data_IF_498689344962
#
_entry.id   IF_498689344962
#
_cell.length_a   1.000
_cell.length_b   1.000
_cell.length_c   1.000
_cell.angle_alpha   90.00
_cell.angle_beta   90.00
_cell.angle_gamma   90.00
#
_symmetry.space_group_name_H-M   'P 1'
#
loop_
_entity.id
_entity.type
_entity.pdbx_description
1 polymer ?
#
# COMPACT_ATOMS: atom_id res chain seq x y z
N UNK A 1 -8.63 8.80 -17.35
CA UNK A 1 -8.81 7.80 -16.77
C UNK A 1 -10.07 7.87 -15.88
N UNK A 2 -10.84 6.58 -16.16
CA UNK A 2 -11.87 6.68 -15.60
C UNK A 2 -11.67 6.16 -14.04
N UNK A 3 -13.05 6.48 -13.11
CA UNK A 3 -12.40 6.96 -11.42
C UNK A 3 -12.47 5.19 -11.40
N UNK A 4 -11.75 4.86 -9.82
CA UNK A 4 -11.84 3.53 -9.99
C UNK A 4 -13.28 2.82 -9.26
N UNK A 5 -13.71 1.45 -9.45
CA UNK A 5 -15.00 1.40 -8.65
C UNK A 5 -14.99 1.44 -7.47
N UNK A 6 -16.13 1.35 -7.11
CA UNK A 6 -16.37 1.37 -5.30
C UNK A 6 -16.18 -0.31 -4.50
N UNK A 7 -15.91 -1.03 -5.73
CA UNK A 7 -15.33 -2.55 -5.11
C UNK A 7 -13.34 -2.32 -4.88
N UNK A 8 -13.19 -1.59 -5.72
CA UNK A 8 -11.75 -1.63 -5.50
C UNK A 8 -10.69 -0.76 -4.77
N UNK A 9 -11.72 0.00 -4.18
CA UNK A 9 -11.25 1.22 -3.14
C UNK A 9 -11.07 0.30 -1.97
N UNK A 10 -10.01 0.85 -1.09
CA UNK A 10 -10.04 0.03 1.14
C UNK A 10 -11.25 0.75 1.14
N UNK A 11 -11.52 -0.68 2.02
CA UNK A 11 -12.45 -0.65 2.61
C UNK A 11 -12.32 -0.10 4.36
N UNK A 12 -12.94 0.49 4.95
CA UNK A 12 -12.74 1.20 6.20
C UNK A 12 -13.63 -0.16 7.15
N UNK A 13 -12.38 -0.92 8.18
CA UNK A 13 -13.21 -1.66 8.94
C UNK A 13 -13.40 -1.69 10.14
N UNK A 14 -12.62 0.01 10.74
CA UNK A 14 -13.07 0.41 12.04
C UNK A 14 -12.26 1.94 11.80
N UNK A 15 -12.77 2.64 12.59
CA UNK A 15 -12.07 3.97 12.82
C UNK A 15 -10.39 4.18 12.29
N UNK A 16 -9.89 3.00 12.64
CA UNK A 16 -8.22 3.00 12.89
C UNK A 16 -7.92 2.34 11.55
N UNK A 17 -8.75 1.78 11.16
CA UNK A 17 -7.69 0.24 9.97
C UNK A 17 -8.81 0.31 8.83
N UNK A 18 -7.75 0.38 7.64
CA UNK A 18 -8.12 0.17 6.36
C UNK A 18 -7.69 -1.08 5.83
N UNK A 19 -8.41 -2.12 5.08
CA UNK A 19 -7.98 -2.99 4.48
C UNK A 19 -8.33 -3.13 2.76
N UNK A 20 -7.46 -3.28 1.86
CA UNK A 20 -7.13 -3.70 0.86
C UNK A 20 -7.32 -5.37 0.53
N UNK A 21 -7.96 -5.64 -0.82
CA UNK A 21 -7.54 -7.11 -1.42
C UNK A 21 -7.29 -6.80 -2.64
N UNK A 22 -6.63 -7.86 -3.06
CA UNK A 22 -6.38 -8.24 -4.24
C UNK A 22 -5.86 -9.14 -5.24
N UNK A 23 -6.25 -10.07 -6.22
CA UNK A 23 -6.44 -10.87 -6.69
C UNK A 23 -5.01 -10.77 -7.72
N UNK A 24 -3.95 -11.12 -7.93
CA UNK A 24 -3.10 -10.91 -8.46
C UNK A 24 -2.51 -12.49 -9.17
N UNK A 25 -1.75 -12.45 -10.13
CA UNK A 25 -1.37 -13.59 -10.69
C UNK A 25 -0.13 -14.58 -9.92
N UNK A 26 -0.31 -15.88 -9.40
CA UNK A 26 0.48 -16.67 -8.83
C UNK A 26 1.83 -16.97 -9.06
N UNK A 27 2.41 -18.07 -8.87
CA UNK A 27 2.21 -18.64 -7.50
C UNK A 27 2.48 -17.95 -6.04
N UNK A 28 2.48 -18.26 -4.94
CA UNK A 28 2.70 -17.28 -3.73
C UNK A 28 3.99 -16.97 -3.24
N UNK A 29 5.02 -17.55 -3.78
CA UNK A 29 6.06 -17.29 -3.58
C UNK A 29 6.32 -15.93 -4.36
N UNK A 30 5.93 -16.10 -5.58
CA UNK A 30 6.01 -14.94 -6.52
C UNK A 30 5.98 -14.17 -6.27
N UNK A 31 4.65 -13.83 -5.03
CA UNK A 31 3.85 -12.76 -4.94
C UNK A 31 4.52 -12.08 -3.38
N UNK A 32 4.67 -12.92 -2.86
CA UNK A 32 5.95 -13.12 -1.69
C UNK A 32 7.53 -12.70 -2.13
N UNK A 33 7.88 -12.22 -2.80
CA UNK A 33 9.54 -12.32 -3.50
C UNK A 33 9.27 -10.65 -3.50
N UNK A 34 8.29 -10.06 -3.54
CA UNK A 34 7.63 -8.48 -4.25
C UNK A 34 7.42 -7.99 -2.69
N UNK A 35 6.92 -9.01 -1.75
CA UNK A 35 7.25 -8.30 -0.57
C UNK A 35 8.53 -8.18 0.43
N UNK A 36 9.29 -9.10 0.39
CA UNK A 36 10.42 -9.23 0.69
C UNK A 36 11.99 -9.07 0.23
N UNK A 37 11.91 -8.97 -1.02
CA UNK A 37 13.23 -8.73 -1.65
C UNK A 37 13.33 -7.22 -2.08
N UNK A 38 14.63 -6.71 -1.89
CA UNK A 38 14.59 -4.88 -1.98
C UNK A 38 14.54 -4.64 -3.32
N UNK A 39 14.56 -5.58 -3.99
CA UNK A 39 14.87 -4.72 -5.85
C UNK A 39 13.32 -5.31 -5.93
N UNK A 40 12.31 -6.11 -5.92
CA UNK A 40 11.23 -6.23 -6.32
C UNK A 40 10.39 -5.21 -5.62
N UNK A 41 10.37 -5.06 -4.15
CA UNK A 41 9.84 -4.24 -3.58
C UNK A 41 10.16 -2.75 -3.88
N UNK A 42 11.22 -2.29 -4.23
CA UNK A 42 11.70 -1.25 -4.71
C UNK A 42 10.50 -0.70 -5.91
N UNK A 43 9.99 -1.68 -7.00
CA UNK A 43 9.51 -1.76 -8.12
C UNK A 43 7.93 -1.02 -7.93
N UNK A 44 7.69 -1.44 -6.56
CA UNK A 44 6.03 -0.80 -6.22
C UNK A 44 5.83 -0.06 -5.44
N UNK A 45 6.88 -0.51 -3.96
CA UNK A 45 6.97 0.56 -2.81
C UNK A 45 7.83 1.04 -2.51
N UNK A 46 8.75 0.75 -2.07
CA UNK A 46 10.36 0.89 -1.48
C UNK A 46 11.14 -0.10 -1.47
N UNK A 47 12.81 0.19 -2.05
CA UNK A 47 13.47 -0.50 -1.71
C UNK A 47 14.26 -0.49 -0.56
N UNK A 48 15.38 -1.12 -0.08
CA UNK A 48 15.83 -1.32 1.30
C UNK A 48 15.53 -3.11 1.94
N UNK A 49 16.19 -3.13 2.96
CA UNK A 49 16.81 -4.23 3.27
C UNK A 49 15.56 -4.60 4.50
N UNK A 50 15.65 -5.82 5.04
CA UNK A 50 14.42 -6.76 5.66
C UNK A 50 15.16 -7.67 6.10
N UNK A 51 15.36 -7.50 7.76
CA UNK A 51 15.92 -8.64 8.41
C UNK A 51 14.24 -9.55 8.41
N UNK A 52 14.70 -11.34 7.99
CA UNK A 52 13.68 -12.07 7.80
C UNK A 52 12.93 -12.78 8.87
N UNK A 53 12.82 -11.90 10.29
CA UNK A 53 12.50 -12.38 11.35
C UNK A 53 11.34 -11.40 12.28
N UNK A 54 10.56 -11.36 13.35
CA UNK A 54 10.19 -10.95 14.00
C UNK A 54 11.13 -9.84 15.15
N UNK A 55 10.86 -8.89 15.04
CA UNK A 55 11.85 -7.95 15.41
C UNK A 55 12.82 -7.30 14.79
N UNK A 56 13.24 -7.76 13.58
CA UNK A 56 13.79 -7.47 12.78
C UNK A 56 13.61 -6.52 11.96
N UNK A 57 14.97 -5.40 11.54
CA UNK A 57 14.81 -4.26 10.80
C UNK A 57 14.41 -4.21 9.41
N UNK A 58 13.34 -2.88 9.49
CA UNK A 58 12.81 -3.45 7.68
C UNK A 58 13.37 -1.39 7.48
N UNK A 59 14.59 -2.02 6.36
CA UNK A 59 14.47 -0.26 5.87
C UNK A 59 13.56 -0.44 4.00
N UNK A 60 13.20 0.96 4.70
CA UNK A 60 12.29 1.51 3.44
C UNK A 60 13.08 2.77 2.96
N UNK A 61 13.22 2.76 1.62
CA UNK A 61 13.72 4.34 0.55
C UNK A 61 12.72 3.98 -0.12
N UNK A 62 12.09 4.81 -0.60
CA UNK A 62 10.58 5.20 -1.43
C UNK A 62 11.28 6.21 -2.62
N UNK A 63 11.21 5.99 -3.38
CA UNK A 63 11.56 6.81 -4.97
C UNK A 63 10.21 6.91 -5.58
N UNK A 64 8.94 7.45 -5.30
CA UNK A 64 7.74 7.74 -5.94
C UNK A 64 7.41 8.27 -7.20
N UNK A 65 8.90 8.68 -7.65
CA UNK A 65 9.12 9.41 -8.67
C UNK A 65 9.43 8.23 -9.93
N UNK A 66 9.87 7.27 -9.27
CA UNK A 66 10.69 6.00 -10.31
C UNK A 66 9.31 5.30 -10.79
N UNK A 67 8.20 4.75 -10.03
CA UNK A 67 7.60 4.05 -10.26
C UNK A 67 6.38 4.21 -11.77
N UNK A 68 6.76 5.19 -12.46
CA UNK A 68 6.11 5.82 -13.84
C UNK A 68 7.28 6.63 -14.34
N UNK A 69 6.99 6.73 -15.55
CA UNK A 69 8.10 8.39 -16.57
C UNK A 69 6.87 9.08 -15.96
N UNK A 70 6.13 9.56 -15.63
CA UNK A 70 5.03 10.40 -15.38
C UNK A 70 6.01 11.55 -15.04
N UNK A 71 6.28 12.79 -14.88
CA UNK A 71 6.07 14.02 -14.28
C UNK A 71 5.70 14.22 -13.25
N UNK A 72 6.72 14.54 -12.08
CA UNK A 72 6.00 14.73 -10.50
C UNK A 72 5.26 15.80 -10.75
N UNK A 73 3.99 16.17 -9.91
CA UNK A 73 3.47 17.45 -9.88
C UNK A 73 3.74 17.97 -8.65
N UNK A 74 3.65 19.61 -9.08
CA UNK A 74 4.28 20.55 -7.83
C UNK A 74 3.94 19.88 -6.11
N UNK A 75 2.48 19.55 -6.33
CA UNK A 75 2.11 19.33 -5.27
C UNK A 75 2.53 17.72 -3.80
N UNK A 76 3.10 17.33 -5.23
CA UNK A 76 3.93 15.81 -4.67
C UNK A 76 5.04 15.65 -4.53
N UNK A 77 5.78 17.11 -4.72
CA UNK A 77 7.62 17.05 -4.80
C UNK A 77 8.24 16.79 -3.50
N UNK A 78 7.81 16.73 -2.60
CA UNK A 78 7.92 16.14 -1.01
C UNK A 78 8.02 14.84 -0.88
N UNK A 79 6.71 13.70 -2.02
CA UNK A 79 6.37 13.30 -1.57
C UNK A 79 7.21 12.19 -2.33
N UNK A 80 8.43 12.46 -3.59
CA UNK A 80 8.38 11.98 -4.58
C UNK A 80 9.92 10.97 -4.56
N UNK A 81 10.64 11.65 -3.53
CA UNK A 81 12.15 10.85 -3.06
C UNK A 81 12.99 11.52 -3.33
N UNK A 82 14.17 10.74 -2.75
CA UNK A 82 13.82 9.76 -1.79
C UNK A 82 13.84 10.30 -0.62
N UNK A 83 12.97 9.04 0.51
CA UNK A 83 12.20 8.95 1.56
C UNK A 83 12.79 8.04 2.43
N UNK A 84 13.71 7.79 3.11
CA UNK A 84 14.30 6.98 4.50
C UNK A 84 13.13 6.68 5.13
N UNK A 85 12.73 5.59 5.81
CA UNK A 85 12.31 4.97 6.95
C UNK A 85 12.95 3.40 7.59
N UNK A 86 12.56 3.84 8.68
CA UNK A 86 13.28 2.54 9.37
C UNK A 86 12.24 1.89 10.20
N UNK A 87 11.96 0.63 10.06
CA UNK A 87 10.31 -0.28 10.51
C UNK A 87 10.99 -1.48 11.20
N UNK A 88 9.90 -1.55 12.11
CA UNK A 88 10.72 -3.37 12.46
C UNK A 88 9.31 -4.07 12.03
N UNK A 89 9.75 -5.29 11.99
CA UNK A 89 9.10 -6.68 11.62
C UNK A 89 8.50 -6.89 12.77
N UNK A 90 7.04 -7.25 12.76
CA UNK A 90 5.99 -7.56 14.17
C UNK A 90 5.53 -8.96 13.51
N UNK A 91 5.49 -9.27 12.46
CA UNK A 91 5.11 -10.70 11.88
C UNK A 91 5.78 -11.00 10.62
N UNK A 92 6.16 -12.82 10.76
CA UNK A 92 6.93 -13.06 9.50
C UNK A 92 6.68 -14.82 9.19
N UNK A 93 5.87 -14.93 8.51
CA UNK A 93 5.35 -16.03 8.34
C UNK A 93 5.47 -16.34 6.49
N UNK A 94 6.29 -16.70 6.08
CA UNK A 94 6.62 -16.98 4.74
C UNK A 94 6.32 -18.42 4.05
N UNK A 95 4.99 -18.04 3.00
CA UNK A 95 5.28 -17.37 1.88
C UNK A 95 4.00 -16.45 2.58
N UNK A 96 3.26 -16.02 3.92
CA UNK A 96 1.99 -16.04 4.01
C UNK A 96 1.42 -14.87 4.08
N UNK A 97 2.39 -14.02 5.53
CA UNK A 97 2.34 -13.49 5.93
C UNK A 97 3.70 -12.66 6.17
N UNK A 98 3.51 -11.07 6.00
CA UNK A 98 4.38 -9.95 6.94
C UNK A 98 4.14 -9.19 7.17
N UNK A 99 4.04 -8.86 8.53
CA UNK A 99 3.87 -7.52 9.32
C UNK A 99 4.63 -6.71 9.47
N UNK A 100 4.75 -5.67 9.57
CA UNK A 100 5.53 -4.44 10.35
C UNK A 100 5.18 -2.98 10.89
N UNK A 101 5.60 -2.67 11.27
CA UNK A 101 5.70 -1.18 11.89
C UNK A 101 5.51 -0.08 11.09
N UNK A 102 4.77 1.23 10.97
CA UNK A 102 4.18 1.86 10.29
C UNK A 102 4.32 3.38 10.53
N UNK A 103 5.30 3.96 9.70
CA UNK A 103 5.39 5.74 10.05
C UNK A 103 6.03 5.95 11.57
N UNK A 104 5.69 6.93 12.37
CA UNK A 104 6.46 7.38 13.81
C UNK A 104 6.69 6.55 14.77
N UNK A 105 7.96 6.28 15.39
CA UNK A 105 8.67 5.38 16.00
C UNK A 105 7.94 5.72 17.90
N UNK A 106 7.57 6.87 17.66
CA UNK A 106 6.67 7.31 19.32
C UNK A 106 4.98 6.67 19.26
N UNK A 107 4.51 6.64 17.84
CA UNK A 107 3.04 6.21 17.88
C UNK A 107 2.76 5.17 16.50
N UNK A 108 3.88 4.31 16.52
CA UNK A 108 3.63 3.39 15.08
C UNK A 108 2.33 2.98 14.82
N UNK A 109 1.58 3.07 13.31
CA UNK A 109 0.86 1.93 12.79
C UNK A 109 1.34 0.82 12.65
N UNK A 110 0.76 -0.29 12.08
CA UNK A 110 1.21 -1.23 11.58
C UNK A 110 0.75 -1.74 10.64
N UNK A 111 0.98 -1.92 9.44
CA UNK A 111 0.66 -3.18 8.00
C UNK A 111 0.97 -4.19 7.94
N UNK A 112 -0.15 -4.92 8.08
CA UNK A 112 0.02 -6.57 7.58
C UNK A 112 -0.75 -6.70 6.44
N UNK A 113 0.49 -7.80 5.58
CA UNK A 113 0.15 -8.14 4.05
C UNK A 113 -0.05 -10.05 4.66
N UNK A 114 -0.91 -10.20 3.69
CA UNK A 114 -1.95 -11.58 3.74
C UNK A 114 -1.54 -12.33 2.66
N UNK A 115 -1.14 -13.53 2.46
CA UNK A 115 -1.05 -14.27 0.75
C UNK A 115 -1.83 -15.48 1.46
N UNK A 116 -3.05 -15.43 -0.02
CA UNK A 116 -3.08 -16.90 -0.12
C UNK A 116 -3.76 -17.19 -1.03
N UNK A 117 -3.14 -18.83 -1.38
CA UNK A 117 -3.47 -19.25 -3.19
C UNK A 117 -5.18 -19.36 -3.02
N UNK A 118 -5.66 -18.95 -4.58
CA UNK A 118 -6.85 -18.70 -4.93
C UNK A 118 -6.78 -19.41 -6.47
N UNK A 119 -6.94 -20.56 -6.61
CA UNK A 119 -6.40 -21.49 -8.14
C UNK A 119 -5.16 -21.01 -8.15
N UNK A 120 -5.20 -20.42 -9.77
CA UNK A 120 -4.19 -20.03 -10.49
C UNK A 120 -3.40 -18.64 -9.57
N UNK A 121 -4.05 -17.68 -9.14
CA UNK A 121 -4.14 -16.75 -8.80
C UNK A 121 -3.59 -16.65 -6.83
N UNK A 122 -3.44 -15.30 -6.64
CA UNK A 122 -3.28 -15.21 -4.85
C UNK A 122 -3.80 -13.90 -4.58
N UNK A 123 -4.58 -13.95 -3.43
CA UNK A 123 -5.26 -13.38 -2.81
C UNK A 123 -4.34 -12.70 -1.93
N UNK A 124 -4.25 -11.38 -2.56
CA UNK A 124 -3.49 -10.30 -0.90
C UNK A 124 -4.18 -9.72 -0.30
N UNK A 125 -4.13 -9.14 0.88
CA UNK A 125 -4.98 -8.83 1.76
C UNK A 125 -4.03 -8.42 2.28
N UNK A 126 -4.16 -6.76 2.32
CA UNK A 126 -3.16 -5.62 3.20
C UNK A 126 -4.34 -4.85 4.26
N UNK A 127 -3.83 -5.06 5.18
CA UNK A 127 -4.27 -4.25 6.60
C UNK A 127 -3.66 -3.65 6.77
N UNK A 128 -4.21 -2.13 7.49
CA UNK A 128 -3.10 -1.40 8.37
C UNK A 128 -4.25 -0.92 9.36
N UNK A 129 -3.61 -0.67 10.13
CA UNK A 129 -4.42 -0.60 11.85
C UNK A 129 -3.83 0.43 12.42
N UNK A 130 -4.57 0.80 13.53
CA UNK A 130 -3.75 2.00 14.63
C UNK A 130 -3.74 3.27 13.84
N UNK A 131 -4.59 3.76 12.60
CA UNK A 131 -4.37 4.69 11.93
C UNK A 131 -5.39 6.13 12.83
N UNK A 132 -4.66 7.45 12.93
CA UNK A 132 -6.18 8.25 13.03
C UNK A 132 -6.45 8.52 11.88
N UNK A 133 -7.45 9.57 11.78
CA UNK A 133 -8.32 9.75 10.98
C UNK A 133 -7.61 10.42 9.13
N UNK A 134 -6.70 11.41 9.85
CA UNK A 134 -6.37 11.93 8.77
C UNK A 134 -5.08 10.94 7.98
N UNK A 135 -4.00 10.15 8.82
CA UNK A 135 -3.80 8.89 8.48
C UNK A 135 -4.12 7.89 7.63
N UNK A 136 -4.96 7.70 7.98
CA UNK A 136 -6.06 6.87 7.58
C UNK A 136 -6.29 7.13 5.91
N UNK A 137 -6.93 8.41 5.61
CA UNK A 137 -7.31 9.12 4.08
C UNK A 137 -5.58 9.67 3.35
N UNK A 138 -4.32 9.78 4.17
CA UNK A 138 -3.15 9.37 3.16
C UNK A 138 -2.44 8.33 2.56
N UNK A 139 -2.99 7.28 3.91
CA UNK A 139 -2.12 5.81 3.14
C UNK A 139 -3.34 4.95 2.67
N UNK A 140 -4.38 5.33 2.61
CA UNK A 140 -5.45 4.80 1.56
C UNK A 140 -4.93 5.17 0.01
N UNK A 141 -5.15 6.46 -0.04
CA UNK A 141 -4.67 6.86 -1.62
C UNK A 141 -3.09 6.63 -1.74
N UNK A 142 -2.27 5.83 -1.06
CA UNK A 142 -0.96 5.80 -1.55
C UNK A 142 -1.09 4.14 -1.53
N UNK A 143 -1.87 3.57 -0.73
CA UNK A 143 -1.42 1.95 -0.53
C UNK A 143 -2.33 1.24 -2.77
N UNK A 144 -4.00 2.39 -2.51
CA UNK A 144 -4.05 1.69 -3.69
C UNK A 144 -3.31 2.23 -4.52
N UNK A 145 -2.82 3.45 -4.96
CA UNK A 145 -1.73 3.17 -6.17
C UNK A 145 -0.75 2.30 -5.70
N UNK A 146 0.35 1.99 -5.17
CA UNK A 146 1.24 1.06 -5.00
C UNK A 146 0.78 -0.50 -5.37
N UNK A 147 -0.88 -0.75 -4.97
CA UNK A 147 -1.14 -1.80 -5.39
C UNK A 147 -1.47 -2.44 -6.59
N UNK A 148 -1.48 -0.98 -7.05
CA UNK A 148 -1.85 -1.27 -8.63
C UNK A 148 -0.42 -1.19 -9.72
N UNK A 149 0.28 -0.39 -9.09
CA UNK A 149 1.39 -0.55 -9.78
C UNK A 149 1.84 -1.68 -9.12
N UNK A 150 1.93 -2.99 -8.11
CA UNK A 150 2.20 -4.02 -7.89
C UNK A 150 1.61 -4.89 -8.85
N UNK A 151 0.27 -4.95 -8.93
CA UNK A 151 -0.47 -5.43 -10.08
C UNK A 151 0.18 -5.63 -11.23
N UNK A 152 0.31 -4.47 -11.59
CA UNK A 152 1.24 -4.52 -13.16
C UNK A 152 2.14 -4.98 -13.33
N UNK A 153 3.24 -4.77 -12.42
CA UNK A 153 4.35 -5.88 -12.60
C UNK A 153 4.32 -7.05 -12.48
N UNK A 154 3.14 -8.22 -11.73
CA UNK A 154 2.96 -9.19 -11.89
C UNK A 154 2.60 -9.89 -13.07
N UNK A 155 1.56 -9.33 -13.48
CA UNK A 155 0.45 -9.27 -14.93
C UNK A 155 1.84 -8.73 -16.23
N UNK A 156 2.68 -8.75 -15.42
CA UNK A 156 3.78 -8.04 -16.91
C UNK A 156 3.50 -7.02 -17.77
N UNK A 157 2.58 -6.15 -16.97
CA UNK A 157 2.34 -4.71 -18.02
C UNK A 157 3.30 -3.27 -17.33
N UNK A 158 3.29 -2.88 -18.01
CA UNK A 158 3.68 -1.16 -17.54
C UNK A 158 2.83 -0.34 -16.73
N UNK A 159 3.11 0.01 -15.59
CA UNK A 159 2.68 0.43 -14.52
C UNK A 159 1.70 1.79 -15.02
N UNK A 160 0.69 2.17 -14.03
CA UNK A 160 -0.19 3.15 -14.47
C UNK A 160 0.71 4.31 -14.40
N UNK A 161 0.59 5.49 -14.71
CA UNK A 161 0.46 6.42 -14.37
C UNK A 161 0.59 6.87 -12.54
N UNK A 162 1.53 7.12 -12.13
CA UNK A 162 1.42 6.84 -10.60
C UNK A 162 0.87 8.22 -10.08
N UNK A 163 1.40 9.46 -10.67
CA UNK A 163 0.67 10.69 -9.95
C UNK A 163 -0.46 10.96 -10.18
N UNK A 164 -0.89 10.76 -11.40
CA UNK A 164 -2.32 10.62 -12.48
C UNK A 164 -3.27 9.79 -11.58
N UNK A 165 -2.85 8.63 -11.16
CA UNK A 165 -3.60 7.32 -10.41
C UNK A 165 -3.76 8.34 -8.63
N UNK A 166 -3.02 8.41 -8.75
CA UNK A 166 -2.74 8.93 -7.00
C UNK A 166 -3.68 10.28 -6.94
N UNK A 167 -3.94 11.16 -7.58
CA UNK A 167 -4.73 12.23 -8.01
C UNK A 167 -5.99 12.26 -7.66
N UNK A 168 -6.18 11.10 -8.64
CA UNK A 168 -8.00 10.12 -9.17
C UNK A 168 -8.09 9.63 -7.61
N UNK A 169 -7.45 8.95 -7.31
CA UNK A 169 -7.97 8.16 -5.98
C UNK A 169 -8.11 9.09 -4.72
N UNK A 170 -7.06 9.87 -3.92
CA UNK A 170 -7.11 10.89 -3.21
C UNK A 170 -8.55 11.53 -2.84
N UNK A 171 -8.98 11.92 -4.69
CA UNK A 171 -9.78 12.60 -4.69
C UNK A 171 -11.17 11.56 -4.34
N UNK A 172 -11.05 10.17 -4.43
CA UNK A 172 -12.55 9.60 -4.68
C UNK A 172 -12.31 8.87 -3.05
N UNK A 173 -11.39 8.73 -2.44
CA UNK A 173 -11.17 8.56 -0.67
C UNK A 173 -11.89 10.14 0.12
N UNK A 174 -11.44 11.34 -0.26
CA UNK A 174 -12.04 12.37 -0.20
C UNK A 174 -13.51 12.69 0.49
N UNK A 175 -14.22 12.32 -1.42
CA UNK A 175 -15.22 12.41 -1.25
C UNK A 175 -16.36 11.33 -0.38
N UNK A 176 -15.95 9.76 -0.78
CA UNK A 176 -16.60 8.92 0.49
C UNK A 176 -16.74 9.26 2.01
N UNK A 177 -15.32 9.77 2.37
CA UNK A 177 -14.88 10.14 3.58
C UNK A 177 -16.46 11.31 4.40
N UNK A 178 -16.42 12.35 3.17
CA UNK A 178 -17.46 13.04 3.25
C UNK A 178 -19.02 12.73 3.43
N UNK A 179 -19.23 12.03 2.55
CA UNK A 179 -20.62 11.24 2.54
C UNK A 179 -20.83 10.38 3.95
N UNK A 180 -19.74 9.55 4.04
CA UNK A 180 -19.92 9.05 5.95
C UNK A 180 -20.34 10.21 6.98
N UNK A 181 -19.25 11.30 7.06
CA UNK A 181 -19.65 12.22 8.69
C UNK A 181 -20.58 12.84 7.78
N UNK A 182 -21.50 13.16 7.07
CA UNK A 182 -22.65 13.82 7.13
C UNK A 182 -23.66 13.18 7.31
N UNK A 183 -23.90 11.72 7.08
CA UNK A 183 -24.64 10.25 7.32
C UNK A 183 -24.46 10.12 9.18
N UNK A 184 -23.24 10.45 9.08
CA UNK A 184 -23.46 10.17 10.72
C UNK A 184 -24.13 11.56 11.80
N UNK A 185 -24.16 12.38 11.11
CA UNK A 185 -24.45 13.95 11.73
C UNK A 185 -26.33 14.46 11.30
N UNK A 186 -27.11 13.16 10.59
CA UNK A 186 -28.17 13.56 10.32
C UNK A 186 -28.61 12.52 11.55
N UNK A 187 -28.03 11.53 12.46
CA UNK A 187 -28.68 10.85 12.69
C UNK A 187 -28.73 11.15 14.58
#
# INVERSE_FOLDING_TARGET
MAPPAPADLGRVLAPDTVRFERLLPGPVERVWSYLVESDRRGLWLASGTLEPRVGGTVELTFHNARLSPEPVPERYRARSGPIASRQRVTRFEPPHALAFTWGSAAAPSEVLFELRPDGDRVRLTLTHIRLDRQARLDVSGGWHTHLAVLAAHLDGRDPPPFWSLLTTIEAAYGKTDQDRSDTCSAS
#
